data_IF_685273041201
#
_entry.id   IF_685273041201
#
_cell.length_a   1.000
_cell.length_b   1.000
_cell.length_c   1.000
_cell.angle_alpha   90.00
_cell.angle_beta   90.00
_cell.angle_gamma   90.00
#
_symmetry.space_group_name_H-M   'P 1'
#
loop_
_entity.id
_entity.type
_entity.pdbx_description
1 polymer ?
#
# COMPACT_ATOMS: atom_id res chain seq x y z
N UNK A 1 4.68 -7.04 41.49
CA UNK A 1 5.89 -5.61 41.45
C UNK A 1 6.82 -6.18 40.50
N UNK A 2 7.20 -5.29 39.55
CA UNK A 2 5.57 -5.17 38.27
C UNK A 2 6.90 -4.73 37.09
N UNK A 3 6.57 -6.18 36.19
CA UNK A 3 6.70 -6.45 34.87
C UNK A 3 5.14 -5.72 34.43
N UNK A 4 5.63 -4.94 34.04
CA UNK A 4 5.26 -4.08 32.96
C UNK A 4 5.74 -2.43 32.70
N UNK A 5 6.20 -2.25 31.42
CA UNK A 5 6.94 -1.27 31.32
C UNK A 5 7.08 -0.96 29.63
N UNK A 6 7.39 -2.08 28.70
CA UNK A 6 7.97 -2.18 27.26
C UNK A 6 7.10 -3.33 26.69
N UNK A 7 6.13 -2.47 25.76
CA UNK A 7 5.10 -3.81 25.15
C UNK A 7 6.07 -4.33 24.45
N UNK A 8 5.81 -5.69 23.89
CA UNK A 8 6.65 -6.18 23.04
C UNK A 8 6.24 -5.53 21.71
N UNK A 9 7.43 -4.53 21.23
CA UNK A 9 7.18 -3.86 20.17
C UNK A 9 6.88 -4.94 18.84
N UNK A 10 7.14 -5.94 18.86
CA UNK A 10 6.71 -7.31 17.59
C UNK A 10 5.04 -6.97 17.83
N UNK A 11 4.59 -7.71 19.05
CA UNK A 11 3.36 -7.72 19.32
C UNK A 11 2.12 -6.46 18.64
N UNK A 12 3.13 -5.10 19.34
CA UNK A 12 2.73 -4.01 18.96
C UNK A 12 2.44 -3.53 17.36
N UNK A 13 3.15 -3.89 16.73
CA UNK A 13 3.53 -3.67 14.86
C UNK A 13 2.53 -4.82 14.74
N UNK A 14 2.58 -5.66 14.81
CA UNK A 14 1.67 -7.11 15.03
C UNK A 14 0.12 -6.24 14.83
N UNK A 15 -0.24 -6.19 16.04
CA UNK A 15 -2.01 -5.63 16.60
C UNK A 15 -1.68 -4.22 15.64
N UNK A 16 -1.02 -3.37 14.97
CA UNK A 16 -1.03 -2.42 14.11
C UNK A 16 -1.60 -2.44 12.87
N UNK A 17 -0.72 -3.57 12.39
CA UNK A 17 -0.84 -4.11 10.92
C UNK A 17 -2.08 -5.22 10.55
N UNK A 18 -2.64 -5.64 12.10
CA UNK A 18 -3.83 -6.33 12.15
C UNK A 18 -5.06 -5.31 12.03
N UNK A 19 -4.93 -3.84 12.70
CA UNK A 19 -6.22 -3.09 12.79
C UNK A 19 -5.65 -2.08 11.36
N UNK A 20 -4.90 -1.86 10.92
CA UNK A 20 -4.54 -1.76 9.09
C UNK A 20 -5.33 -2.26 8.42
N UNK A 21 -5.64 -3.42 8.92
CA UNK A 21 -5.93 -4.89 7.24
C UNK A 21 -7.59 -4.54 7.72
N UNK A 22 -8.04 -3.81 8.62
CA UNK A 22 -9.73 -3.72 9.13
C UNK A 22 -10.67 -2.67 8.29
N UNK A 23 -9.56 -1.50 7.99
CA UNK A 23 -9.31 -0.24 7.18
C UNK A 23 -9.77 -0.33 5.75
N UNK A 24 -10.81 -0.99 5.26
CA UNK A 24 -10.99 -0.67 3.71
C UNK A 24 -11.00 0.43 2.75
N UNK A 25 -11.80 1.58 3.72
CA UNK A 25 -11.36 3.01 3.32
C UNK A 25 -10.45 3.80 2.97
N UNK A 26 -9.48 3.41 3.78
CA UNK A 26 -7.74 4.07 3.49
C UNK A 26 -7.12 3.02 2.05
N UNK A 27 -7.52 1.98 1.61
CA UNK A 27 -7.48 1.65 0.30
C UNK A 27 -7.87 2.17 -0.80
N UNK A 28 -9.36 2.78 -0.41
CA UNK A 28 -10.17 3.57 -1.52
C UNK A 28 -9.72 5.07 -1.97
N UNK A 29 -9.05 5.98 -0.62
CA UNK A 29 -8.33 6.95 -0.69
C UNK A 29 -7.30 6.87 -1.20
N UNK A 30 -6.36 5.75 -0.89
CA UNK A 30 -5.22 5.42 -1.31
C UNK A 30 -5.15 5.67 -3.24
N UNK A 31 -6.44 4.49 -3.36
CA UNK A 31 -6.46 4.09 -4.95
C UNK A 31 -7.10 5.65 -5.80
N UNK A 32 -7.75 6.21 -5.45
CA UNK A 32 -8.39 7.39 -5.98
C UNK A 32 -7.13 8.75 -5.87
N UNK A 33 -6.25 8.24 -4.66
CA UNK A 33 -5.20 9.81 -5.09
C UNK A 33 -4.35 9.50 -6.60
N UNK A 34 -4.07 8.09 -6.17
CA UNK A 34 -3.08 7.32 -7.37
C UNK A 34 -3.71 7.30 -9.05
N UNK A 35 -5.10 7.42 -8.41
CA UNK A 35 -5.85 7.59 -9.86
C UNK A 35 -6.06 8.84 -10.39
N UNK A 36 -6.00 9.97 -9.51
CA UNK A 36 -5.71 11.22 -9.83
C UNK A 36 -4.33 11.67 -10.44
N UNK A 37 -2.97 11.29 -10.58
CA UNK A 37 -1.90 11.70 -11.04
C UNK A 37 -1.61 10.64 -12.29
N UNK A 38 -2.61 10.04 -12.67
CA UNK A 38 -2.55 9.12 -14.29
C UNK A 38 -2.55 10.37 -15.26
N UNK A 39 -1.85 9.82 -16.49
CA UNK A 39 -2.44 10.59 -17.30
C UNK A 39 -4.22 10.57 -18.30
N UNK A 40 -4.19 11.58 -18.49
CA UNK A 40 -5.71 11.35 -19.58
C UNK A 40 -5.59 9.83 -20.31
N UNK A 41 -5.15 9.97 -20.74
CA UNK A 41 -4.82 8.74 -21.52
C UNK A 41 -5.02 7.48 -20.95
N UNK A 42 -4.30 7.16 -19.60
CA UNK A 42 -4.38 6.17 -19.50
C UNK A 42 -5.62 6.51 -18.06
N UNK A 43 -6.36 7.07 -17.64
CA UNK A 43 -7.53 7.80 -16.69
C UNK A 43 -8.83 7.13 -17.77
N UNK A 44 -8.53 7.35 -19.26
CA UNK A 44 -9.66 6.90 -20.04
C UNK A 44 -9.93 5.64 -20.26
N UNK A 45 -9.11 4.63 -19.79
CA UNK A 45 -9.19 3.14 -19.76
C UNK A 45 -9.50 2.76 -18.60
N UNK A 46 -10.51 1.94 -18.51
CA UNK A 46 -11.62 2.10 -16.80
C UNK A 46 -10.55 0.20 -16.67
N UNK A 47 -10.11 -0.43 -17.79
CA UNK A 47 -9.54 -1.72 -17.59
C UNK A 47 -8.32 -1.37 -17.02
N UNK A 48 -7.14 -0.46 -17.45
CA UNK A 48 -5.82 -0.25 -16.99
C UNK A 48 -5.99 0.27 -15.39
N UNK A 49 -6.98 1.53 -15.14
CA UNK A 49 -7.33 2.04 -14.04
C UNK A 49 -7.58 0.72 -13.19
N UNK A 50 -8.43 -0.30 -13.44
CA UNK A 50 -8.54 -1.31 -12.49
C UNK A 50 -6.95 -1.95 -12.32
N UNK A 51 -6.37 -2.08 -13.28
CA UNK A 51 -5.56 -2.91 -13.41
C UNK A 51 -4.45 -2.41 -12.39
N UNK A 52 -4.18 -0.82 -12.64
CA UNK A 52 -3.66 -0.14 -11.03
C UNK A 52 -3.73 -0.03 -10.01
N UNK A 53 -5.14 0.21 -9.85
CA UNK A 53 -5.58 0.35 -8.75
C UNK A 53 -5.29 -1.35 -7.42
N UNK A 54 -5.79 -2.46 -8.45
CA UNK A 54 -5.74 -4.09 -8.49
C UNK A 54 -4.11 -3.91 -7.70
N UNK A 55 -3.06 -3.26 -8.43
CA UNK A 55 -1.59 -3.67 -8.35
C UNK A 55 -1.44 -2.37 -6.99
N UNK A 56 -1.46 -1.36 -6.74
CA UNK A 56 -1.49 -0.30 -5.88
C UNK A 56 -1.96 -1.06 -4.08
N UNK A 57 -3.66 -1.88 -4.32
CA UNK A 57 -3.70 -2.82 -3.17
C UNK A 57 -2.67 -4.20 -2.87
N UNK A 58 -2.46 -4.71 -3.70
CA UNK A 58 -1.61 -5.98 -3.52
C UNK A 58 0.11 -5.38 -3.20
N UNK A 59 0.20 -4.38 -3.75
CA UNK A 59 1.46 -3.89 -2.88
C UNK A 59 1.58 -3.57 -1.02
N UNK A 60 0.11 -2.78 -1.06
CA UNK A 60 -0.11 -2.18 0.47
C UNK A 60 -0.10 -3.60 1.39
N UNK A 61 -1.18 -4.32 1.07
CA UNK A 61 -1.31 -5.41 0.93
C UNK A 61 -0.36 -6.57 1.53
N UNK A 62 0.62 -6.84 0.36
CA UNK A 62 1.61 -7.32 0.74
C UNK A 62 2.46 -7.06 1.78
N UNK A 63 2.66 -5.83 1.81
CA UNK A 63 3.45 -4.84 3.19
C UNK A 63 2.99 -4.97 4.59
N UNK A 64 1.59 -4.91 4.86
CA UNK A 64 0.95 -4.58 6.05
C UNK A 64 1.11 -6.52 6.45
N UNK A 65 0.82 -7.47 5.52
CA UNK A 65 0.70 -8.69 5.62
C UNK A 65 2.09 -9.28 6.28
N UNK A 66 2.89 -8.63 5.54
CA UNK A 66 4.32 -8.84 5.80
C UNK A 66 4.51 -8.47 7.29
N UNK A 67 4.12 -7.37 7.37
CA UNK A 67 4.46 -6.71 9.04
C UNK A 67 3.19 -7.46 10.17
N UNK A 68 2.26 -8.22 9.80
CA UNK A 68 1.32 -9.17 10.84
C UNK A 68 1.88 -10.88 11.07
N UNK A 69 2.71 -11.05 10.08
CA UNK A 69 3.31 -12.33 9.95
C UNK A 69 4.42 -11.98 10.87
N UNK A 70 5.38 -11.34 10.48
CA UNK A 70 6.80 -11.48 10.98
C UNK A 70 7.45 -9.79 11.24
N UNK A 71 7.07 -8.94 12.50
CA UNK A 71 7.32 -7.66 12.45
C UNK A 71 8.96 -6.71 12.48
N UNK A 72 9.55 -7.86 12.77
CA UNK A 72 11.08 -7.73 12.56
C UNK A 72 12.24 -7.90 11.35
N UNK A 73 11.04 -8.64 10.53
CA UNK A 73 11.76 -9.19 9.34
C UNK A 73 11.45 -7.78 8.24
N UNK A 74 12.78 -8.27 7.29
CA UNK A 74 13.12 -7.44 6.24
C UNK A 74 11.64 -7.42 5.01
N UNK A 75 10.66 -6.82 4.91
CA UNK A 75 9.65 -7.11 3.81
C UNK A 75 10.43 -6.85 2.82
N UNK A 76 10.07 -7.90 1.72
CA UNK A 76 10.63 -8.35 0.44
C UNK A 76 9.70 -7.35 -0.78
N UNK A 77 10.41 -6.74 -1.66
CA UNK A 77 9.56 -6.22 -2.63
C UNK A 77 8.49 -7.11 -3.36
N UNK A 78 7.38 -6.53 -3.78
CA UNK A 78 6.52 -7.44 -4.03
C UNK A 78 6.73 -7.58 -5.59
N UNK A 79 7.26 -8.55 -6.07
CA UNK A 79 7.23 -8.74 -7.61
C UNK A 79 5.74 -9.67 -8.14
N UNK A 80 4.62 -10.08 -7.20
CA UNK A 80 3.90 -10.71 -8.19
C UNK A 80 3.54 -10.06 -9.34
N UNK A 81 2.62 -11.19 -9.81
CA UNK A 81 2.07 -10.68 -11.72
C UNK A 81 0.75 -9.21 -11.89
N UNK A 82 0.51 -9.56 -10.36
CA UNK A 82 -0.37 -8.67 -10.10
C UNK A 82 -0.12 -6.82 -9.71
N UNK A 83 1.20 -7.21 -9.33
CA UNK A 83 2.15 -5.70 -9.38
C UNK A 83 2.50 -5.35 -10.80
N UNK A 84 3.18 -6.58 -11.01
CA UNK A 84 4.11 -5.77 -12.38
C UNK A 84 3.18 -5.96 -13.79
N UNK A 85 2.52 -6.66 -14.11
CA UNK A 85 1.96 -6.51 -15.30
C UNK A 85 0.91 -5.52 -15.81
N UNK A 86 0.53 -4.77 -15.04
CA UNK A 86 -0.08 -3.59 -15.29
C UNK A 86 1.05 -2.49 -15.49
N UNK A 87 2.01 -2.25 -14.79
CA UNK A 87 3.23 -1.72 -15.42
C UNK A 87 3.61 -1.96 -16.66
N UNK A 88 3.51 -3.09 -17.23
CA UNK A 88 4.45 -4.12 -18.81
C UNK A 88 3.04 -3.33 -19.43
N UNK A 89 1.88 -3.46 -19.21
CA UNK A 89 0.64 -3.50 -19.34
C UNK A 89 1.05 -1.77 -20.42
N UNK A 90 1.26 -0.76 -19.48
CA UNK A 90 1.31 0.75 -19.87
C UNK A 90 2.57 1.04 -20.94
N UNK A 91 3.48 0.28 -20.41
CA UNK A 91 4.57 -0.24 -21.70
C UNK A 91 4.18 -0.85 -22.85
N UNK A 92 3.65 -1.65 -22.96
CA UNK A 92 3.52 -2.87 -23.90
C UNK A 92 2.62 -1.74 -25.11
N UNK A 93 2.09 -0.90 -24.74
CA UNK A 93 0.86 0.27 -24.84
C UNK A 93 1.49 1.68 -25.53
N UNK A 94 2.61 1.55 -25.14
CA UNK A 94 3.63 2.80 -25.51
C UNK A 94 2.72 4.25 -24.37
N UNK A 95 2.26 4.14 -23.76
CA UNK A 95 1.24 4.83 -22.78
C UNK A 95 2.81 5.78 -21.91
N UNK A 96 2.51 6.53 -21.25
CA UNK A 96 3.32 7.35 -20.07
C UNK A 96 2.69 6.49 -18.48
N UNK A 97 4.39 6.31 -18.45
CA UNK A 97 4.53 5.61 -16.88
C UNK A 97 3.75 6.17 -16.03
N UNK A 98 3.30 5.54 -14.88
CA UNK A 98 2.72 5.80 -13.59
C UNK A 98 3.55 7.41 -13.34
N UNK A 99 3.46 8.59 -13.05
CA UNK A 99 4.77 8.81 -12.86
C UNK A 99 5.10 9.08 -11.37
N UNK A 100 6.37 8.99 -11.34
CA UNK A 100 6.97 9.03 -9.56
C UNK A 100 6.43 9.87 -8.85
N UNK A 101 5.20 10.37 -9.13
CA UNK A 101 4.41 11.63 -8.18
C UNK A 101 3.32 10.48 -7.34
N UNK A 102 2.47 10.12 -8.77
CA UNK A 102 1.88 8.46 -8.39
C UNK A 102 1.95 7.58 -7.34
N UNK A 103 3.58 6.77 -7.57
CA UNK A 103 4.08 6.26 -6.33
C UNK A 103 4.54 7.44 -5.11
N UNK A 104 4.85 8.64 -4.98
CA UNK A 104 5.21 9.40 -3.83
C UNK A 104 3.88 9.75 -3.31
N UNK A 105 2.67 9.87 -3.72
CA UNK A 105 1.21 10.51 -3.33
C UNK A 105 0.77 8.83 -2.89
N UNK A 106 0.74 7.78 -3.09
CA UNK A 106 0.52 6.67 -2.80
C UNK A 106 1.39 5.70 -0.96
N UNK A 107 2.77 6.47 -1.89
CA UNK A 107 3.45 5.76 -0.05
C UNK A 107 3.11 7.30 1.20
N UNK A 108 2.93 8.40 0.54
CA UNK A 108 2.85 9.58 1.57
C UNK A 108 1.67 9.19 2.18
N UNK A 109 0.44 8.32 1.66
CA UNK A 109 -0.75 8.15 1.91
C UNK A 109 -0.64 7.39 3.28
N UNK A 110 -0.11 6.13 2.50
CA UNK A 110 0.26 4.54 2.78
C UNK A 110 0.98 4.86 4.55
N UNK A 111 2.11 5.59 4.82
CA UNK A 111 2.66 5.95 5.92
C UNK A 111 2.13 7.01 6.86
N UNK A 112 1.17 7.72 6.20
CA UNK A 112 0.75 8.74 7.12
C UNK A 112 -0.85 7.76 7.93
N UNK A 113 -1.38 7.26 7.10
CA UNK A 113 -2.29 6.17 7.80
C UNK A 113 -2.04 5.28 8.39
N UNK A 114 -0.68 4.90 8.23
CA UNK A 114 0.09 4.01 9.02
C UNK A 114 0.53 4.20 10.25
N UNK A 115 0.96 5.87 10.63
CA UNK A 115 1.09 6.43 11.50
C UNK A 115 -0.25 6.50 12.45
N UNK A 116 -1.11 6.81 11.71
CA UNK A 116 -2.52 7.41 12.66
C UNK A 116 -3.30 5.71 13.29
N UNK A 117 -2.82 4.71 12.35
CA UNK A 117 -3.56 3.70 13.08
C UNK A 117 -2.27 3.06 14.15
N UNK A 118 -0.82 3.40 14.20
CA UNK A 118 0.23 3.23 15.59
C UNK A 118 -0.34 4.39 16.87
N UNK A 119 -0.71 5.64 16.46
CA UNK A 119 -0.95 6.79 17.44
C UNK A 119 -2.46 6.13 18.28
N UNK A 120 -2.91 5.47 17.64
CA UNK A 120 -4.78 5.12 18.14
C UNK A 120 -4.46 3.85 18.84
N UNK A 121 -3.36 3.10 18.41
CA UNK A 121 -2.98 1.67 18.70
C UNK A 121 -2.59 1.44 19.90
N UNK A 122 -1.12 2.34 20.13
CA UNK A 122 0.19 1.98 21.27
C UNK A 122 -0.06 3.08 22.28
#
# INVERSE_FOLDING_TARGET
MSDGGIRNVDESIRRCALEFLARERLLDELDAAVVGTLSDETRSDPALVAAITGSNRSNVLHWVRSLARDPSAPVPANTSPDVLDPLFDVVRRGLELPSLDGYRIGQHLLLSAWTEVVLETV
#
